data_IF_179082742275
#
_entry.id   IF_179082742275
#
_cell.length_a   1.000
_cell.length_b   1.000
_cell.length_c   1.000
_cell.angle_alpha   90.00
_cell.angle_beta   90.00
_cell.angle_gamma   90.00
#
_symmetry.space_group_name_H-M   'P 1'
#
loop_
_entity.id
_entity.type
_entity.pdbx_description
1 polymer ?
#
# COMPACT_ATOMS: atom_id res chain seq x y z
N UNK A 1 5.91 8.97 9.74
CA UNK A 1 5.61 9.12 10.58
C UNK A 1 7.21 9.58 11.56
N UNK A 2 7.77 8.56 11.76
CA UNK A 2 9.63 9.02 12.66
C UNK A 2 9.69 10.45 12.16
N UNK A 3 9.85 10.69 10.71
CA UNK A 3 10.11 12.12 9.86
C UNK A 3 9.88 13.33 10.89
N UNK A 4 8.50 13.04 10.97
CA UNK A 4 7.53 14.13 11.43
C UNK A 4 7.83 14.41 12.54
N UNK A 5 8.08 13.29 13.89
CA UNK A 5 8.49 13.34 14.88
C UNK A 5 9.68 14.26 15.32
N UNK A 6 10.93 13.42 14.76
CA UNK A 6 11.72 14.30 15.00
C UNK A 6 11.95 15.87 14.52
N UNK A 7 11.13 16.32 13.42
CA UNK A 7 11.35 17.58 13.13
C UNK A 7 10.78 18.10 13.91
N UNK A 8 9.34 17.88 15.16
CA UNK A 8 8.98 18.67 15.82
C UNK A 8 9.67 18.65 16.99
N UNK A 9 10.59 18.09 17.44
CA UNK A 9 11.18 17.93 18.57
C UNK A 9 12.87 18.68 18.18
N UNK A 10 13.26 19.04 17.29
CA UNK A 10 14.40 19.72 16.91
C UNK A 10 13.80 21.08 16.09
N UNK A 11 12.38 21.92 16.46
CA UNK A 11 11.61 23.48 15.95
C UNK A 11 12.21 23.39 14.64
N UNK A 12 12.71 22.55 13.90
CA UNK A 12 12.85 22.58 12.84
C UNK A 12 11.54 23.51 11.83
N UNK A 13 10.53 22.70 12.08
CA UNK A 13 8.77 22.88 11.78
C UNK A 13 8.86 24.58 11.66
N UNK A 14 9.04 25.06 12.92
CA UNK A 14 8.29 26.36 12.99
C UNK A 14 8.79 27.35 12.02
N UNK A 15 10.40 27.09 11.75
CA UNK A 15 11.16 27.97 10.37
C UNK A 15 10.35 27.24 9.23
N UNK A 16 10.20 26.25 9.10
CA UNK A 16 9.47 25.76 7.47
C UNK A 16 8.09 26.16 7.33
N UNK A 17 6.97 25.95 8.05
CA UNK A 17 6.11 26.38 8.58
C UNK A 17 5.58 27.82 7.99
N UNK A 18 6.73 28.94 8.81
CA UNK A 18 6.60 30.27 8.30
C UNK A 18 6.74 30.64 6.85
N UNK A 19 7.32 29.16 6.15
CA UNK A 19 7.54 29.82 5.22
C UNK A 19 6.79 29.28 3.98
N UNK A 20 6.15 27.99 4.45
CA UNK A 20 5.37 27.18 2.90
C UNK A 20 4.32 26.36 4.01
N UNK A 21 3.12 26.62 3.69
CA UNK A 21 1.88 25.65 3.49
C UNK A 21 2.50 24.42 4.41
N UNK A 22 1.28 24.16 5.28
CA UNK A 22 1.64 22.77 6.37
C UNK A 22 1.45 21.62 5.31
N UNK A 23 0.41 21.80 4.15
CA UNK A 23 -0.34 20.89 3.72
C UNK A 23 0.64 20.30 2.46
N UNK A 24 1.17 21.81 2.24
CA UNK A 24 2.20 21.38 1.10
C UNK A 24 3.66 20.32 1.81
N UNK A 25 4.42 20.82 2.82
CA UNK A 25 5.30 20.39 3.29
C UNK A 25 4.38 18.78 3.38
N UNK A 26 3.54 18.30 4.08
CA UNK A 26 2.80 17.03 3.81
C UNK A 26 2.66 16.36 2.70
N UNK A 27 2.21 16.88 2.25
CA UNK A 27 2.75 16.32 0.51
C UNK A 27 3.71 16.10 0.35
N UNK A 28 4.93 16.85 0.30
CA UNK A 28 6.03 17.30 -0.32
C UNK A 28 6.94 15.49 0.15
N UNK A 29 6.53 15.49 1.54
CA UNK A 29 7.25 14.29 2.37
C UNK A 29 6.59 13.13 1.68
N UNK A 30 5.00 12.73 1.86
CA UNK A 30 4.37 11.83 1.29
C UNK A 30 4.51 11.65 -0.11
N UNK A 31 4.97 12.41 -0.95
CA UNK A 31 5.59 12.08 -2.50
C UNK A 31 7.18 11.64 -1.91
N UNK A 32 8.00 12.49 -1.62
CA UNK A 32 9.29 11.98 -1.73
C UNK A 32 9.39 10.41 -1.57
N UNK A 33 9.00 9.92 0.42
CA UNK A 33 9.01 8.82 0.91
C UNK A 33 8.30 7.85 -0.31
N UNK A 34 7.09 7.99 -1.31
CA UNK A 34 6.29 7.19 -2.52
C UNK A 34 7.64 7.25 -3.10
N UNK A 35 8.35 7.79 -3.57
CA UNK A 35 9.49 8.26 -4.60
C UNK A 35 10.70 7.06 -4.38
N UNK A 36 11.19 6.94 -2.91
CA UNK A 36 12.05 6.48 -2.32
C UNK A 36 11.26 4.91 -2.60
N UNK A 37 9.90 4.97 -1.91
CA UNK A 37 9.44 3.27 -1.99
C UNK A 37 8.99 2.82 -3.34
N UNK A 38 9.16 3.37 -4.53
CA UNK A 38 8.70 2.75 -5.74
C UNK A 38 10.25 2.87 -6.19
N UNK A 39 11.89 3.42 -5.90
CA UNK A 39 12.60 2.90 -6.35
C UNK A 39 13.07 1.66 -5.95
N UNK A 40 13.05 1.57 -4.66
CA UNK A 40 13.08 0.25 -3.50
C UNK A 40 12.54 -0.88 -4.61
N UNK A 41 11.01 -0.89 -4.86
CA UNK A 41 10.47 -2.10 -5.69
C UNK A 41 10.86 -1.69 -6.72
N UNK A 42 11.45 -1.25 -7.42
CA UNK A 42 12.11 -1.19 -9.19
C UNK A 42 13.78 -2.36 -8.64
N UNK A 43 14.44 -1.35 -7.79
CA UNK A 43 15.89 -2.49 -7.27
C UNK A 43 15.83 -3.97 -6.98
N UNK A 44 14.28 -4.15 -6.17
CA UNK A 44 13.73 -5.20 -5.88
C UNK A 44 13.57 -6.18 -6.74
N UNK A 45 12.62 -5.71 -8.01
CA UNK A 45 12.47 -6.40 -9.00
C UNK A 45 13.57 -6.54 -10.23
N UNK A 46 14.47 -5.93 -10.25
CA UNK A 46 15.66 -5.85 -10.69
C UNK A 46 16.93 -7.17 -10.20
N UNK A 47 16.61 -6.92 -9.00
CA UNK A 47 17.88 -7.99 -8.23
C UNK A 47 17.23 -9.29 -8.39
N UNK A 48 15.55 -9.39 -8.17
CA UNK A 48 15.28 -10.84 -7.98
C UNK A 48 15.20 -11.08 -9.82
N UNK A 49 14.57 -10.38 -10.41
CA UNK A 49 15.27 -10.83 -12.16
C UNK A 49 16.42 -11.15 -12.69
N UNK A 50 18.19 -10.63 -11.78
CA UNK A 50 19.13 -10.79 -12.02
C UNK A 50 19.55 -12.28 -11.25
N UNK A 51 18.94 -12.20 -9.97
CA UNK A 51 19.56 -13.39 -9.20
C UNK A 51 18.52 -14.68 -10.40
N UNK A 52 17.27 -14.43 -10.54
CA UNK A 52 16.87 -15.54 -10.72
C UNK A 52 17.19 -15.99 -12.41
N UNK A 53 18.07 -15.31 -12.96
CA UNK A 53 18.90 -15.40 -14.32
C UNK A 53 20.34 -16.33 -13.83
N UNK A 54 20.82 -15.55 -12.81
CA UNK A 54 22.48 -16.14 -12.25
C UNK A 54 21.94 -17.70 -12.04
N UNK A 55 20.63 -17.93 -11.52
CA UNK A 55 20.49 -19.22 -10.92
C UNK A 55 20.24 -20.06 -12.02
N UNK A 56 19.56 -20.10 -12.88
CA UNK A 56 19.06 -20.25 -14.23
C UNK A 56 20.27 -21.17 -14.82
N UNK A 57 21.40 -20.20 -15.23
CA UNK A 57 23.06 -19.90 -15.50
C UNK A 57 23.56 -20.86 -15.17
N UNK A 58 23.63 -21.33 -13.54
CA UNK A 58 24.37 -21.74 -12.77
C UNK A 58 24.05 -23.29 -12.40
N UNK A 59 22.61 -23.47 -12.74
CA UNK A 59 21.57 -25.02 -11.96
C UNK A 59 21.27 -25.24 -13.72
N UNK A 60 21.93 -24.73 -14.42
CA UNK A 60 21.45 -25.33 -15.90
C UNK A 60 21.04 -26.97 -16.05
N UNK A 61 20.38 -27.41 -14.86
CA UNK A 61 20.16 -28.98 -15.22
C UNK A 61 19.07 -29.31 -15.76
N UNK A 62 18.67 -29.54 -17.33
CA UNK A 62 18.06 -30.30 -18.27
C UNK A 62 16.69 -29.93 -18.16
N UNK A 63 15.81 -29.56 -16.88
CA UNK A 63 14.70 -29.33 -16.80
C UNK A 63 14.24 -28.31 -16.65
N UNK A 64 15.11 -27.10 -16.52
CA UNK A 64 15.07 -25.53 -16.24
C UNK A 64 15.36 -24.53 -17.72
N UNK A 65 16.39 -25.69 -18.44
CA UNK A 65 16.73 -24.97 -19.67
C UNK A 65 15.33 -25.39 -20.29
N UNK A 66 14.27 -25.96 -20.71
CA UNK A 66 13.22 -26.18 -21.42
C UNK A 66 12.24 -24.94 -20.90
N UNK A 67 11.72 -24.72 -19.74
CA UNK A 67 11.25 -23.47 -19.49
C UNK A 67 11.94 -22.08 -19.30
N UNK A 68 13.32 -22.10 -20.14
CA UNK A 68 14.15 -20.81 -20.98
C UNK A 68 13.72 -20.58 -22.12
N UNK A 69 12.74 -21.29 -23.02
CA UNK A 69 12.35 -21.24 -24.28
C UNK A 69 11.26 -20.65 -24.18
N UNK A 70 10.67 -20.20 -22.93
CA UNK A 70 9.51 -19.74 -23.16
C UNK A 70 9.83 -18.09 -23.60
N UNK A 71 10.69 -17.42 -23.79
CA UNK A 71 11.22 -16.87 -24.09
C UNK A 71 11.28 -16.69 -25.59
N UNK A 72 11.02 -17.56 -26.55
CA UNK A 72 11.22 -17.64 -28.18
C UNK A 72 9.86 -17.79 -28.84
N UNK A 73 8.81 -17.54 -27.73
CA UNK A 73 7.17 -17.98 -28.38
C UNK A 73 6.95 -19.23 -28.47
N UNK A 74 7.48 -20.26 -28.73
CA UNK A 74 6.67 -21.65 -28.97
C UNK A 74 7.09 -22.16 -27.36
N UNK A 75 6.02 -22.56 -26.74
CA UNK A 75 5.66 -23.56 -25.33
C UNK A 75 5.83 -24.74 -26.01
N UNK A 76 6.89 -25.74 -25.38
CA UNK A 76 7.05 -26.82 -25.82
C UNK A 76 5.59 -27.47 -25.50
N UNK A 77 5.53 -28.93 -25.71
CA UNK A 77 4.22 -29.36 -25.99
C UNK A 77 4.28 -29.80 -24.81
N UNK A 78 5.03 -30.41 -24.14
CA UNK A 78 5.37 -31.19 -23.14
C UNK A 78 4.96 -30.23 -21.49
N UNK A 79 4.96 -28.93 -21.68
CA UNK A 79 4.92 -28.20 -20.88
C UNK A 79 3.47 -27.60 -21.05
N UNK A 80 2.66 -27.80 -22.03
CA UNK A 80 1.47 -27.40 -22.15
C UNK A 80 0.50 -28.36 -21.79
N UNK A 81 1.31 -29.92 -21.60
CA UNK A 81 0.71 -31.18 -21.10
C UNK A 81 0.66 -30.71 -19.43
N UNK A 82 2.00 -30.55 -18.47
CA UNK A 82 2.05 -30.30 -17.78
C UNK A 82 1.24 -29.16 -16.63
N UNK A 83 0.85 -27.88 -18.36
CA UNK A 83 0.08 -26.99 -17.59
C UNK A 83 -1.39 -27.17 -17.72
N UNK A 84 -1.30 -28.20 -18.36
CA UNK A 84 -3.08 -28.62 -18.25
C UNK A 84 -3.67 -29.41 -17.59
N UNK A 85 -2.56 -30.62 -16.84
CA UNK A 85 -2.94 -31.35 -16.17
C UNK A 85 -2.74 -30.73 -14.11
N UNK A 86 -2.13 -29.02 -14.44
CA UNK A 86 -1.89 -28.96 -13.40
C UNK A 86 -3.06 -27.68 -13.43
N UNK A 87 -3.94 -27.51 -12.49
CA UNK A 87 -4.85 -26.44 -12.76
C UNK A 87 -4.38 -25.13 -11.77
N UNK A 88 -3.44 -25.13 -11.40
CA UNK A 88 -2.63 -23.96 -10.75
C UNK A 88 -1.89 -23.03 -11.85
N UNK A 89 -1.31 -23.74 -13.07
CA UNK A 89 -0.94 -22.87 -13.93
C UNK A 89 -1.58 -23.03 -15.05
N UNK A 90 -2.60 -23.50 -15.42
CA UNK A 90 -3.64 -23.32 -16.31
C UNK A 90 -4.48 -21.70 -15.88
N UNK A 91 -4.45 -21.30 -14.56
CA UNK A 91 -5.21 -20.35 -13.87
C UNK A 91 -4.49 -18.78 -14.53
N UNK A 92 -2.99 -19.42 -13.87
CA UNK A 92 -1.69 -18.14 -14.47
C UNK A 92 -2.16 -17.54 -16.23
N UNK A 93 -2.62 -18.54 -17.03
CA UNK A 93 -2.54 -18.01 -18.13
C UNK A 93 -4.10 -17.47 -18.68
N UNK A 94 -5.17 -17.48 -17.60
CA UNK A 94 -6.41 -16.25 -17.70
C UNK A 94 -6.05 -15.59 -16.94
N UNK A 95 -5.55 -15.14 -16.18
CA UNK A 95 -4.78 -13.97 -15.47
C UNK A 95 -4.54 -12.85 -16.50
N UNK A 96 -5.67 -11.75 -16.70
CA UNK A 96 -5.05 -10.14 -17.24
C UNK A 96 -4.81 -9.50 -16.96
N UNK A 97 -3.02 -9.64 -17.40
CA UNK A 97 -2.03 -9.08 -16.54
C UNK A 97 -1.86 -7.50 -16.85
N UNK A 98 -2.55 -6.47 -18.15
CA UNK A 98 -2.91 -5.54 -17.96
C UNK A 98 -3.73 -4.70 -16.77
N UNK A 99 -4.76 -5.55 -16.70
CA UNK A 99 -5.24 -5.03 -15.35
C UNK A 99 -4.91 -5.43 -14.01
N UNK A 100 -4.06 -6.42 -14.01
CA UNK A 100 -3.36 -6.70 -12.98
C UNK A 100 -2.57 -5.53 -12.22
N UNK A 101 -1.46 -5.45 -13.54
CA UNK A 101 -0.50 -4.23 -13.12
C UNK A 101 -1.11 -3.12 -13.12
N UNK A 102 -2.19 -2.85 -13.94
CA UNK A 102 -2.76 -1.62 -13.80
C UNK A 102 -3.07 -1.15 -12.29
N UNK A 103 -3.88 -2.23 -11.93
CA UNK A 103 -4.55 -2.34 -10.55
C UNK A 103 -3.64 -2.32 -9.33
N UNK A 104 -2.21 -3.25 -9.21
CA UNK A 104 -1.22 -2.99 -8.72
C UNK A 104 -0.94 -1.52 -8.39
N UNK A 105 -0.64 -1.38 -9.52
CA UNK A 105 0.16 -0.09 -9.52
C UNK A 105 -0.81 1.32 -8.98
N UNK A 106 -2.37 1.30 -9.22
CA UNK A 106 -3.31 2.09 -8.99
C UNK A 106 -3.45 1.98 -7.44
N UNK A 107 -3.64 0.60 -6.74
CA UNK A 107 -3.99 0.58 -5.72
C UNK A 107 -2.59 0.38 -4.34
N UNK A 108 -1.49 0.31 -4.89
CA UNK A 108 -0.26 1.14 -4.28
C UNK A 108 -0.62 2.50 -3.97
N UNK A 109 -0.84 3.05 -5.07
CA UNK A 109 -0.95 5.12 -4.92
C UNK A 109 -1.71 5.14 -4.20
N UNK A 110 -2.94 4.31 -4.32
CA UNK A 110 -4.12 4.69 -3.41
C UNK A 110 -3.85 4.66 -1.90
N UNK A 111 -3.72 3.34 -1.46
CA UNK A 111 -2.88 2.61 -0.23
C UNK A 111 -2.10 3.29 0.49
N UNK A 112 -0.95 3.74 -0.39
CA UNK A 112 0.41 4.48 0.25
C UNK A 112 -0.20 6.06 0.57
N UNK A 113 -0.96 6.83 -0.14
CA UNK A 113 -1.31 7.96 -0.01
C UNK A 113 -2.74 8.33 1.33
N UNK A 114 -3.24 7.03 1.16
CA UNK A 114 -4.15 6.79 2.49
C UNK A 114 -3.06 6.62 3.55
N UNK A 115 -2.77 5.48 3.72
CA UNK A 115 -1.90 4.95 4.83
C UNK A 115 -0.92 5.61 5.12
N UNK A 116 -0.19 6.93 4.29
CA UNK A 116 0.82 7.70 4.21
C UNK A 116 0.04 9.02 5.29
N UNK A 117 -1.13 9.78 4.67
CA UNK A 117 -1.87 10.54 5.62
C UNK A 117 -2.44 10.43 7.13
N UNK A 118 -2.58 9.02 7.16
CA UNK A 118 -3.00 8.60 8.27
C UNK A 118 -1.68 8.81 9.38
N UNK A 119 -0.12 8.07 8.92
CA UNK A 119 0.95 8.08 9.91
C UNK A 119 1.04 9.06 10.22
N UNK A 120 0.93 10.64 8.80
CA UNK A 120 1.08 11.81 9.22
C UNK A 120 0.55 12.61 9.99
N UNK A 121 -0.74 11.97 10.11
CA UNK A 121 -1.71 12.77 11.25
C UNK A 121 -1.17 12.53 12.70
N UNK A 122 -0.88 11.14 12.61
CA UNK A 122 -0.82 10.23 14.09
C UNK A 122 0.82 11.29 14.47
N UNK A 123 1.88 10.91 13.48
CA UNK A 123 3.37 11.74 13.72
C UNK A 123 2.96 13.05 14.11
N UNK A 124 1.79 14.23 13.51
CA UNK A 124 1.63 15.51 14.18
C UNK A 124 1.85 15.33 15.26
N UNK A 125 0.51 14.52 15.95
CA UNK A 125 -0.16 14.51 17.36
C UNK A 125 0.40 13.86 18.63
N UNK A 126 1.67 13.66 18.18
CA UNK A 126 2.69 12.85 19.53
C UNK A 126 3.64 14.11 19.42
N UNK A 127 4.29 13.28 20.93
CA UNK A 127 5.24 14.37 21.02
C UNK A 127 6.58 13.59 20.88
N UNK A 128 6.52 11.96 21.35
CA UNK A 128 7.27 11.42 21.19
C UNK A 128 7.60 9.80 20.33
N UNK A 129 8.35 9.76 19.76
CA UNK A 129 8.46 7.89 19.08
C UNK A 129 7.20 6.65 19.68
N UNK A 130 8.25 6.90 21.00
CA UNK A 130 7.11 5.78 21.91
C UNK A 130 5.45 5.79 22.06
N UNK A 131 5.28 7.07 22.38
CA UNK A 131 3.20 7.87 22.45
C UNK A 131 2.98 7.07 20.80
N UNK A 132 3.84 7.43 19.89
CA UNK A 132 3.89 7.45 18.48
C UNK A 132 3.52 5.80 18.02
N UNK A 133 4.24 4.97 18.49
CA UNK A 133 4.39 3.47 18.54
C UNK A 133 2.87 2.35 19.32
N UNK A 134 2.32 3.40 19.98
CA UNK A 134 1.21 2.41 20.56
C UNK A 134 -0.11 2.96 19.11
N UNK A 135 -0.01 4.30 18.94
CA UNK A 135 -0.77 4.36 17.54
C UNK A 135 -0.83 3.51 16.28
N UNK A 136 0.43 3.40 15.98
CA UNK A 136 0.88 2.29 15.01
C UNK A 136 -0.61 1.47 14.77
N UNK A 137 -0.57 0.54 16.01
CA UNK A 137 -1.44 -0.48 15.70
C UNK A 137 -2.77 -0.55 15.08
N UNK A 138 -3.96 0.43 15.89
CA UNK A 138 -4.94 0.78 15.03
C UNK A 138 -4.88 0.78 13.78
N UNK A 139 -3.48 1.64 12.97
CA UNK A 139 -3.56 2.06 11.86
C UNK A 139 -3.39 0.74 10.87
N UNK A 140 -2.41 0.20 11.78
CA UNK A 140 -2.23 -0.95 10.86
C UNK A 140 -3.25 -2.20 10.80
N UNK A 141 -3.78 -2.31 11.64
CA UNK A 141 -4.67 -3.80 11.90
C UNK A 141 -5.43 -4.21 10.91
N UNK A 142 -6.09 -3.08 10.26
CA UNK A 142 -6.90 -3.29 9.27
C UNK A 142 -6.16 -3.60 7.99
N UNK A 143 -4.91 -3.02 7.64
CA UNK A 143 -3.83 -4.05 6.91
C UNK A 143 -3.70 -5.22 7.27
N UNK A 144 -3.37 -5.43 8.21
CA UNK A 144 -3.12 -7.52 8.66
C UNK A 144 -4.11 -7.50 8.60
N UNK A 145 -5.57 -7.68 8.99
CA UNK A 145 -6.82 -7.91 8.64
C UNK A 145 -7.05 -8.44 7.20
N UNK A 146 -6.83 -7.34 6.13
CA UNK A 146 -6.91 -7.73 4.99
C UNK A 146 -5.65 -8.29 4.31
N UNK A 147 -4.15 -8.43 5.02
CA UNK A 147 -3.74 -9.67 4.27
C UNK A 147 -4.20 -11.12 4.87
N UNK A 148 -4.57 -11.17 6.19
CA UNK A 148 -5.09 -12.73 6.44
C UNK A 148 -5.99 -12.91 5.36
N UNK A 149 -7.00 -12.25 5.43
CA UNK A 149 -8.28 -12.19 4.29
C UNK A 149 -7.95 -12.22 3.26
N UNK A 150 -7.11 -11.87 2.48
CA UNK A 150 -5.99 -12.05 0.98
C UNK A 150 -5.82 -13.54 1.03
N UNK A 151 -5.21 -14.07 2.21
CA UNK A 151 -4.61 -15.60 2.46
C UNK A 151 -5.34 -16.62 2.26
N UNK A 152 -6.95 -16.27 2.55
CA UNK A 152 -7.86 -17.20 2.97
C UNK A 152 -9.00 -17.37 1.08
N UNK A 153 -8.61 -15.79 0.72
CA UNK A 153 -8.88 -15.62 -0.93
C UNK A 153 -8.31 -16.79 -1.63
N UNK A 154 -6.99 -16.83 -1.36
CA UNK A 154 -6.26 -18.17 -2.68
C UNK A 154 -6.90 -19.45 -2.34
N UNK A 155 -7.48 -19.74 -1.04
CA UNK A 155 -8.06 -21.19 -0.97
C UNK A 155 -9.26 -21.19 -1.07
N UNK A 156 -10.19 -19.94 -0.81
CA UNK A 156 -11.77 -19.80 -1.31
C UNK A 156 -12.33 -18.55 -1.89
N UNK A 157 -11.51 -18.37 -3.06
CA UNK A 157 -12.24 -16.95 -3.94
C UNK A 157 -13.33 -16.07 -3.33
N UNK A 158 -14.40 -17.10 -3.59
CA UNK A 158 -15.52 -16.60 -3.79
C UNK A 158 -16.46 -16.67 -1.87
N UNK A 159 -15.39 -16.37 -1.24
CA UNK A 159 -16.01 -15.83 0.10
C UNK A 159 -16.49 -14.74 0.14
N UNK A 160 -18.09 -14.45 0.35
CA UNK A 160 -19.04 -13.14 0.05
C UNK A 160 -18.25 -12.05 1.21
N UNK A 161 -17.45 -12.60 2.52
CA UNK A 161 -16.96 -11.77 3.06
C UNK A 161 -15.75 -10.61 2.81
N UNK A 162 -14.80 -11.71 1.32
CA UNK A 162 -14.29 -10.58 0.69
C UNK A 162 -14.26 -9.80 -0.37
N UNK A 163 -15.89 -9.64 -0.60
CA UNK A 163 -16.33 -8.74 -1.71
C UNK A 163 -16.32 -6.82 -1.04
N UNK A 164 -17.01 -7.32 0.15
CA UNK A 164 -17.55 -6.08 1.47
C UNK A 164 -15.57 -6.29 1.62
N UNK A 165 -14.71 -6.46 2.35
CA UNK A 165 -13.33 -6.32 2.22
C UNK A 165 -12.66 -5.47 1.24
N UNK A 166 -13.25 -5.94 -0.24
CA UNK A 166 -12.00 -5.43 -1.03
C UNK A 166 -13.09 -4.00 -1.37
N UNK A 167 -14.18 -3.80 -1.11
CA UNK A 167 -15.11 -2.25 -0.86
C UNK A 167 -14.32 -1.24 0.13
N UNK A 168 -14.07 -1.95 1.17
CA UNK A 168 -13.50 -0.90 2.62
C UNK A 168 -12.19 -0.68 2.08
N UNK A 169 -11.83 0.92 1.88
CA UNK A 169 -10.90 1.43 1.60
C UNK A 169 -9.02 1.42 2.52
N UNK A 170 -9.22 0.65 3.81
CA UNK A 170 -8.53 0.15 4.68
C UNK A 170 -8.16 -1.00 4.21
N UNK A 171 -8.27 -2.30 3.71
CA UNK A 171 -8.01 -3.53 3.44
C UNK A 171 -8.12 -3.84 1.82
N UNK A 172 -8.97 -2.75 0.97
CA UNK A 172 -9.00 -3.13 -0.18
C UNK A 172 -7.31 -2.97 -1.36
N UNK A 173 -6.48 -2.03 -0.57
CA UNK A 173 -5.11 -2.12 -1.30
C UNK A 173 -4.81 -3.56 -1.30
N UNK A 174 -5.24 -4.41 -0.19
CA UNK A 174 -4.61 -5.43 -0.50
C UNK A 174 -5.27 -6.88 -1.63
N UNK A 175 -6.80 -6.63 -0.77
CA UNK A 175 -7.66 -7.66 -1.03
C UNK A 175 -7.86 -7.96 -2.52
N UNK A 176 -7.79 -6.66 -3.07
CA UNK A 176 -8.61 -6.34 -4.65
C UNK A 176 -7.61 -6.81 -5.79
N UNK A 177 -6.28 -6.83 -5.09
CA UNK A 177 -5.04 -7.62 -5.93
C UNK A 177 -4.94 -8.85 -5.99
N UNK A 178 -5.53 -9.72 -4.93
CA UNK A 178 -5.72 -10.72 -4.85
C UNK A 178 -7.50 -11.37 -5.93
N UNK A 179 -8.32 -10.48 -5.57
CA UNK A 179 -9.75 -10.49 -6.53
C UNK A 179 -8.97 -10.13 -7.99
N UNK A 180 -8.63 -9.26 -8.48
CA UNK A 180 -8.49 -9.23 -9.54
C UNK A 180 -7.48 -10.03 -10.47
N UNK A 181 -6.53 -10.98 -9.96
CA UNK A 181 -5.89 -12.02 -10.03
C UNK A 181 -7.46 -13.60 -10.42
N UNK A 182 -8.03 -13.56 -9.46
CA UNK A 182 -9.10 -14.14 -9.79
C UNK A 182 -10.34 -13.85 -10.10
N UNK A 183 -10.00 -12.93 -11.15
CA UNK A 183 -11.09 -12.47 -12.50
C UNK A 183 -12.31 -11.35 -12.19
N UNK A 184 -12.13 -10.73 -11.23
CA UNK A 184 -13.15 -10.01 -10.68
C UNK A 184 -13.44 -9.01 -11.82
N UNK A 185 -14.83 -8.72 -11.62
CA UNK A 185 -15.12 -7.30 -12.87
C UNK A 185 -14.91 -6.18 -12.66
N UNK A 186 -13.85 -5.58 -13.84
CA UNK A 186 -13.71 -4.47 -14.32
C UNK A 186 -14.41 -3.24 -13.04
N UNK A 187 -15.86 -3.44 -13.46
CA UNK A 187 -16.40 -2.47 -12.17
C UNK A 187 -15.94 -2.22 -11.18
N UNK A 188 -15.83 -3.59 -10.91
CA UNK A 188 -15.37 -3.62 -8.71
C UNK A 188 -14.32 -2.78 -8.57
N UNK A 189 -13.60 -2.99 -9.50
CA UNK A 189 -11.89 -2.66 -9.68
C UNK A 189 -12.18 -1.16 -9.40
N UNK A 190 -12.71 -0.47 -10.39
CA UNK A 190 -12.93 0.85 -10.92
C UNK A 190 -13.44 1.52 -9.42
N UNK A 191 -14.63 0.73 -9.02
CA UNK A 191 -15.27 1.35 -7.74
C UNK A 191 -14.65 1.21 -7.01
N UNK A 192 -13.56 0.27 -6.48
CA UNK A 192 -12.81 0.12 -5.29
C UNK A 192 -11.83 0.87 -5.35
N UNK A 193 -11.38 1.62 -6.05
CA UNK A 193 -10.19 2.01 -6.29
C UNK A 193 -10.84 3.71 -6.52
N UNK A 194 -12.14 3.84 -6.66
CA UNK A 194 -12.34 5.33 -6.22
C UNK A 194 -13.03 5.52 -5.30
N UNK A 195 -13.12 4.79 -4.22
CA UNK A 195 -13.40 4.56 -2.74
C UNK A 195 -12.27 4.62 -1.86
N UNK A 196 -11.14 3.80 -2.04
CA UNK A 196 -10.39 4.38 -1.79
C UNK A 196 -9.55 5.73 -1.90
N UNK A 197 -9.25 5.96 -3.17
CA UNK A 197 -9.22 7.53 -3.55
C UNK A 197 -9.68 8.53 -2.90
N UNK A 198 -10.87 8.60 -2.65
CA UNK A 198 -12.17 9.24 -2.38
C UNK A 198 -11.23 9.80 -0.43
N UNK A 199 -11.37 8.38 0.15
CA UNK A 199 -10.79 7.92 1.52
C UNK A 199 -9.42 8.75 1.81
N UNK A 200 -8.52 8.56 1.10
CA UNK A 200 -7.35 9.07 0.69
C UNK A 200 -7.14 10.61 0.73
N UNK A 201 -7.94 11.07 -0.10
CA UNK A 201 -8.31 12.37 -0.26
C UNK A 201 -8.97 12.86 0.86
N UNK A 202 -9.43 12.41 1.59
CA UNK A 202 -10.48 12.86 2.84
C UNK A 202 -9.59 12.62 4.40
N UNK A 203 -8.65 11.53 3.98
CA UNK A 203 -7.39 11.72 5.40
C UNK A 203 -6.53 12.25 5.12
N UNK A 204 -5.99 12.80 3.67
CA UNK A 204 -4.65 14.05 3.34
C UNK A 204 -5.58 15.27 4.18
N UNK A 205 -6.52 15.87 3.96
CA UNK A 205 -7.56 16.87 4.30
C UNK A 205 -7.30 17.22 5.59
N UNK A 206 -7.99 16.07 6.67
CA UNK A 206 -7.78 15.91 8.07
C UNK A 206 -6.42 15.60 8.66
N UNK A 207 -5.39 14.97 7.91
CA UNK A 207 -4.35 14.99 8.30
C UNK A 207 -3.21 16.13 7.99
N UNK A 208 -3.52 17.46 7.02
CA UNK A 208 -3.39 18.37 6.49
C UNK A 208 -3.99 19.55 7.70
N UNK A 209 -4.89 19.35 8.17
CA UNK A 209 -5.48 20.00 9.27
C UNK A 209 -4.87 20.21 10.54
N UNK A 210 -4.76 18.47 11.02
CA UNK A 210 -4.34 18.10 12.35
C UNK A 210 -2.63 18.48 12.32
N UNK A 211 -1.53 17.95 11.02
CA UNK A 211 -1.00 19.06 11.06
C UNK A 211 -0.18 20.25 11.54
N UNK A 212 -1.62 21.12 10.79
CA UNK A 212 -0.95 22.71 11.14
C UNK A 212 -1.50 23.00 12.59
N UNK A 213 -2.53 21.86 13.02
CA UNK A 213 -2.70 22.66 14.86
C UNK A 213 -1.78 22.00 15.97
N UNK A 214 -1.45 20.58 15.13
CA UNK A 214 -0.26 20.16 15.91
C UNK A 214 1.08 20.33 16.24
N UNK A 215 1.93 21.03 15.19
CA UNK A 215 2.83 22.03 14.66
C UNK A 215 2.75 23.08 16.02
N UNK A 216 1.77 24.03 15.59
CA UNK A 216 1.71 25.33 16.63
C UNK A 216 1.05 25.15 17.99
N UNK A 217 0.72 23.93 18.36
CA UNK A 217 0.34 24.20 20.03
C UNK A 217 1.32 23.27 20.23
N UNK A 218 2.02 23.96 21.92
CA UNK A 218 2.75 23.16 22.44
C UNK A 218 1.91 23.37 23.66
N UNK A 219 1.05 22.05 23.63
CA UNK A 219 0.04 21.78 24.83
C UNK A 219 0.04 20.52 25.01
N UNK A 220 -0.38 20.75 26.32
CA UNK A 220 0.06 19.23 27.55
C UNK A 220 -1.08 17.90 27.50
N UNK A 221 -1.74 18.46 26.02
CA UNK A 221 -2.41 17.16 25.57
C UNK A 221 -2.51 16.40 24.51
N UNK A 222 -1.81 15.22 24.76
CA UNK A 222 -1.04 14.48 23.65
C UNK A 222 -2.40 12.99 23.37
N UNK A 223 -1.83 12.53 22.16
CA UNK A 223 -2.69 10.95 22.01
C UNK A 223 -3.77 11.22 21.95
N UNK A 224 -4.70 10.11 21.66
CA UNK A 224 -5.91 9.92 21.04
C UNK A 224 -7.12 10.89 21.55
N UNK A 225 -7.01 11.54 22.59
CA UNK A 225 -8.04 12.33 23.34
C UNK A 225 -7.68 13.36 22.17
N UNK A 226 -6.56 13.93 21.75
CA UNK A 226 -6.72 14.95 21.16
C UNK A 226 -7.31 14.97 19.75
N UNK A 227 -7.08 13.92 19.30
CA UNK A 227 -7.71 13.58 18.16
C UNK A 227 -9.27 13.41 17.87
N UNK A 228 -9.95 13.08 19.13
CA UNK A 228 -11.17 13.04 19.24
C UNK A 228 -11.86 14.74 19.46
N UNK A 229 -11.42 15.15 20.38
CA UNK A 229 -11.63 16.73 20.61
C UNK A 229 -11.45 17.83 19.47
N UNK A 230 -10.19 17.50 18.64
CA UNK A 230 -10.25 18.02 16.87
C UNK A 230 -11.40 17.64 16.31
N UNK A 231 -11.58 16.62 16.65
CA UNK A 231 -12.55 16.04 15.26
C UNK A 231 -13.79 16.61 15.49
N UNK A 232 -14.05 16.85 16.68
CA UNK A 232 -15.34 17.16 17.01
C UNK A 232 -15.78 18.84 16.98
N UNK A 233 -14.61 19.52 16.39
CA UNK A 233 -15.19 20.82 15.83
C UNK A 233 -14.76 21.79 16.96
N UNK A 234 -15.01 21.30 18.53
CA UNK A 234 -15.02 22.14 19.10
C UNK A 234 -13.13 23.40 19.07
N UNK A 235 -12.28 23.30 17.80
CA UNK A 235 -11.62 24.62 18.24
C UNK A 235 -12.12 26.03 17.61
N UNK A 236 -12.45 26.87 18.40
CA UNK A 236 -12.47 28.19 18.91
C UNK A 236 -11.08 28.51 18.95
#
# INVERSE_FOLDING_TARGET
MRSVVEEKANHVVEVLVAAVRPEELLLGKVVGLGAVAVTQLLAWTILSSLGFSVFQFLFDSGTIGQAATLGSGEVPADLLTLMAENDGLSHLLDIQWSVMIGGAIAFYIGGYLLYGSLFAAVGSSVQSEQEGQGMILPITAPLMFGYFAATMAVENPDLPILEWLGWFPLTSPVIMLVRIAGGVALWEVVLSWALLMLTARLTLGLAGRLYRFGVLHDGSRSGWKLLVHWMQGHGK
#
